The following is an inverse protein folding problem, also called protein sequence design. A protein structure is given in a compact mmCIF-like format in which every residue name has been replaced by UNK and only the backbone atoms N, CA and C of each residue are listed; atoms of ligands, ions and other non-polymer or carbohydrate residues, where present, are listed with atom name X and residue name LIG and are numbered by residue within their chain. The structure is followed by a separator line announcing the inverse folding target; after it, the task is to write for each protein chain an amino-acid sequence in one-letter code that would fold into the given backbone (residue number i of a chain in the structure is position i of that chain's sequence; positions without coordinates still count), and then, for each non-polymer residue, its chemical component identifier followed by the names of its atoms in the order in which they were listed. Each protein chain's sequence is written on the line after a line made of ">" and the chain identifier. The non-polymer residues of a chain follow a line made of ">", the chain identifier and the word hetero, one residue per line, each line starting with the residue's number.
data_IF_929313043999
#
_entry.id   IF_929313043999
#
_cell.length_a   1.000
_cell.length_b   1.000
_cell.length_c   1.000
_cell.angle_alpha   90.00
_cell.angle_beta   90.00
_cell.angle_gamma   90.00
#
_symmetry.space_group_name_H-M   'P 1'
#
loop_
_entity.id
_entity.type
_entity.pdbx_description
1 polymer ?
#
# COMPACT_ATOMS: atom_id res chain seq x y z
N UNK A 1 14.15 9.42 -8.98
CA UNK A 1 13.09 8.55 -8.99
C UNK A 1 12.26 8.65 -7.98
N UNK A 2 11.23 9.06 -8.41
CA UNK A 2 9.69 9.55 -7.75
C UNK A 2 9.60 8.42 -6.88
N UNK A 3 9.06 8.86 -5.57
CA UNK A 3 8.53 7.87 -4.22
C UNK A 3 7.32 8.70 -3.58
N UNK A 4 6.34 7.92 -3.91
CA UNK A 4 4.87 8.29 -3.52
C UNK A 4 4.66 7.60 -1.89
N UNK A 5 4.54 8.57 -0.94
CA UNK A 5 3.74 7.95 -0.03
C UNK A 5 2.45 8.06 -0.10
N UNK A 6 1.93 6.75 0.67
CA UNK A 6 0.50 6.07 0.82
C UNK A 6 0.42 5.98 2.23
N UNK A 7 -0.39 6.51 2.54
CA UNK A 7 -1.08 6.35 4.12
C UNK A 7 -2.09 5.05 3.97
N UNK A 8 -1.62 3.85 4.74
CA UNK A 8 -2.91 2.58 4.98
C UNK A 8 -3.63 2.85 6.30
N UNK A 9 -4.72 2.43 5.76
CA UNK A 9 -6.23 2.88 6.27
C UNK A 9 -6.77 1.54 5.94
N UNK A 10 -6.53 0.37 6.58
CA UNK A 10 -6.80 -0.95 6.98
C UNK A 10 -9.08 -0.93 7.14
N UNK A 11 -9.09 -0.15 7.70
CA UNK A 11 -10.35 -0.01 8.11
C UNK A 11 -10.94 -1.40 8.89
N UNK A 12 -12.30 -1.88 9.17
CA UNK A 12 -12.89 -2.88 9.41
C UNK A 12 -13.30 -4.09 8.26
N UNK A 13 -13.15 -5.59 8.71
CA UNK A 13 -13.61 -6.58 8.32
C UNK A 13 -12.71 -7.43 7.44
N UNK A 14 -13.17 -7.12 6.32
CA UNK A 14 -12.21 -7.66 5.26
C UNK A 14 -11.44 -6.90 4.56
N UNK A 15 -11.60 -5.24 4.91
CA UNK A 15 -10.44 -4.29 4.93
C UNK A 15 -9.04 -4.92 4.81
N UNK A 16 -8.75 -5.17 5.93
CA UNK A 16 -7.14 -5.88 6.68
C UNK A 16 -6.89 -6.95 5.69
N UNK A 17 -7.43 -7.50 4.56
CA UNK A 17 -7.09 -8.57 3.93
C UNK A 17 -7.07 -8.36 2.72
N UNK A 18 -7.91 -7.27 2.10
CA UNK A 18 -8.46 -7.01 0.68
C UNK A 18 -7.17 -5.97 1.02
N UNK A 19 -6.47 -4.58 1.39
CA UNK A 19 -5.81 -3.72 1.56
C UNK A 19 -4.21 -4.49 1.55
N UNK A 20 -4.07 -5.67 1.95
CA UNK A 20 -2.49 -5.86 1.86
C UNK A 20 -2.41 -6.99 0.60
N UNK A 21 -3.21 -7.35 -0.03
CA UNK A 21 -3.19 -7.65 -1.71
C UNK A 21 -2.89 -6.96 -2.47
N UNK A 22 -3.70 -5.77 -2.03
CA UNK A 22 -3.63 -4.29 -3.04
C UNK A 22 -2.16 -3.94 -2.97
N UNK A 23 -1.21 -4.17 -1.73
CA UNK A 23 0.35 -3.48 -1.42
C UNK A 23 0.85 -4.24 -2.11
N UNK A 24 0.41 -6.33 -2.29
CA UNK A 24 1.49 -6.76 -2.81
C UNK A 24 1.36 -6.14 -4.72
N UNK A 25 0.25 -6.02 -5.05
CA UNK A 25 -0.26 -5.31 -6.77
C UNK A 25 1.10 -4.18 -6.70
N UNK A 26 0.89 -3.27 -5.78
CA UNK A 26 1.84 -1.75 -5.80
C UNK A 26 3.40 -2.07 -5.75
N UNK A 27 3.46 -3.15 -4.87
CA UNK A 27 5.34 -3.26 -5.19
C UNK A 27 5.60 -4.00 -6.42
N UNK A 28 4.80 -5.47 -6.81
CA UNK A 28 5.02 -5.56 -8.05
C UNK A 28 5.09 -4.46 -9.02
N UNK A 29 4.10 -3.69 -9.16
CA UNK A 29 4.37 -2.57 -10.33
C UNK A 29 5.62 -2.18 -10.18
N UNK A 30 6.03 -1.54 -8.82
CA UNK A 30 7.15 -0.54 -8.40
C UNK A 30 8.56 -1.57 -9.14
N UNK A 31 8.58 -2.84 -9.39
CA UNK A 31 9.69 -3.52 -9.81
C UNK A 31 9.73 -3.63 -11.58
N UNK A 32 8.49 -2.99 -12.22
CA UNK A 32 8.74 -3.54 -13.52
C UNK A 32 8.45 -1.51 -13.72
N UNK A 33 8.53 -0.36 -13.17
CA UNK A 33 9.26 0.70 -13.39
C UNK A 33 9.19 1.44 -12.35
N UNK A 34 9.96 2.74 -13.32
CA UNK A 34 11.24 3.65 -12.29
C UNK A 34 10.67 4.26 -11.47
N UNK A 35 9.42 4.30 -10.36
CA UNK A 35 9.21 4.64 -9.51
C UNK A 35 8.89 3.86 -8.02
N UNK A 36 8.97 3.89 -6.63
CA UNK A 36 9.10 3.94 -5.18
C UNK A 36 7.68 3.94 -4.72
N UNK A 37 7.44 2.99 -3.40
CA UNK A 37 6.53 3.06 -2.48
C UNK A 37 6.82 3.15 -1.11
N UNK A 38 6.20 4.49 -0.32
CA UNK A 38 6.46 4.41 0.94
C UNK A 38 5.25 4.37 1.74
N UNK A 39 4.76 3.18 2.61
CA UNK A 39 3.86 2.56 2.74
C UNK A 39 3.59 3.28 4.47
N UNK A 40 2.87 3.94 4.73
CA UNK A 40 2.86 4.05 6.38
C UNK A 40 1.23 3.92 7.32
N UNK A 41 1.07 3.10 8.27
CA UNK A 41 0.31 2.39 8.55
C UNK A 41 -0.41 3.12 9.61
N UNK A 42 -1.98 3.39 9.48
CA UNK A 42 -2.33 4.35 10.43
C UNK A 42 -3.54 3.54 10.72
N UNK A 43 -3.82 3.84 12.13
CA UNK A 43 -4.79 3.02 13.26
C UNK A 43 -6.16 3.30 12.23
N UNK A 44 -7.33 2.57 12.40
CA UNK A 44 -8.69 2.95 11.93
C UNK A 44 -10.26 2.91 13.08
N UNK A 45 -10.06 4.34 13.42
CA UNK A 45 -11.24 4.24 14.58
C UNK A 45 -10.08 5.05 15.69
#
# INVERSE_FOLDING_TARGET
>A
MANHRIAVIRGDGIGTEVVEEGIKVLKAVSENYPFGWTFEEFPWG
#
